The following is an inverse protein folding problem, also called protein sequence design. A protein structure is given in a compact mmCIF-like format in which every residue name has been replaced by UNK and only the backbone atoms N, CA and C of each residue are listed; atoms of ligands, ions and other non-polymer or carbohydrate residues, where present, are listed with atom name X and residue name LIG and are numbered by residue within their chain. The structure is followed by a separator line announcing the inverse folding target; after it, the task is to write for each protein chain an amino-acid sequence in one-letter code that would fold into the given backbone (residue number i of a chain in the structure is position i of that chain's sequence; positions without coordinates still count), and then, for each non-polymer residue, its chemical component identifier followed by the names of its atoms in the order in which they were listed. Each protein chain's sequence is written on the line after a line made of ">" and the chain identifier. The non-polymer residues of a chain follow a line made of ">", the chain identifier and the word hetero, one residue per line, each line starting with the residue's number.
data_IF_381922371801
#
_entry.id   IF_381922371801
#
_cell.length_a   1.000
_cell.length_b   1.000
_cell.length_c   1.000
_cell.angle_alpha   90.00
_cell.angle_beta   90.00
_cell.angle_gamma   90.00
#
_symmetry.space_group_name_H-M   'P 1'
#
loop_
_entity.id
_entity.type
_entity.pdbx_description
1 polymer ?
#
# COMPACT_ATOMS: atom_id res chain seq x y z
N UNK A 1 -2.05 5.14 0.69
CA UNK A 1 -2.03 3.85 1.33
C UNK A 1 -2.34 4.03 3.07
N UNK A 2 -3.18 3.30 3.33
CA UNK A 2 -3.63 3.47 4.85
C UNK A 2 -2.30 3.49 5.93
N UNK A 3 -2.06 4.31 6.85
CA UNK A 3 -1.30 3.83 7.54
C UNK A 3 -1.62 4.65 8.86
N UNK A 4 -0.56 4.21 9.73
CA UNK A 4 -1.05 5.04 11.27
C UNK A 4 -0.88 6.78 10.96
N UNK A 5 -1.40 7.64 11.95
CA UNK A 5 -1.33 8.99 12.55
C UNK A 5 0.38 9.49 11.86
N UNK A 6 1.28 8.73 13.18
CA UNK A 6 2.63 8.92 13.21
C UNK A 6 3.22 8.46 11.72
N UNK A 7 2.60 7.63 11.00
CA UNK A 7 3.51 7.22 9.85
C UNK A 7 3.17 8.34 8.68
N UNK A 8 1.75 8.99 8.71
CA UNK A 8 1.74 10.35 7.69
C UNK A 8 2.81 11.73 8.00
N UNK A 9 2.36 11.87 9.39
CA UNK A 9 3.33 12.89 9.62
C UNK A 9 4.74 12.83 9.64
N UNK A 10 5.72 11.64 9.69
CA UNK A 10 6.58 11.14 9.44
C UNK A 10 6.79 10.97 7.60
N UNK A 11 6.11 10.58 6.82
CA UNK A 11 5.92 10.75 5.42
C UNK A 11 5.63 12.30 5.02
N UNK A 12 5.27 12.68 5.58
CA UNK A 12 4.77 14.14 4.95
C UNK A 12 5.70 15.11 5.50
N UNK A 13 6.61 14.97 6.75
CA UNK A 13 7.60 15.56 6.50
C UNK A 13 9.18 15.46 5.77
N UNK A 14 9.18 14.10 5.47
CA UNK A 14 9.65 14.06 4.27
C UNK A 14 9.38 14.53 3.13
N UNK A 15 8.54 14.64 2.67
CA UNK A 15 7.92 15.71 1.04
C UNK A 15 8.01 16.92 1.82
N UNK A 16 7.73 17.67 2.68
CA UNK A 16 8.19 18.94 2.93
C UNK A 16 9.48 19.50 3.35
N UNK A 17 10.20 18.59 3.41
CA UNK A 17 12.12 18.70 3.57
C UNK A 17 12.57 18.85 1.85
N UNK A 18 11.83 17.56 0.90
CA UNK A 18 12.12 17.73 -0.24
C UNK A 18 11.90 18.60 -0.65
N UNK A 19 10.62 19.22 -1.01
CA UNK A 19 10.40 20.15 -1.74
C UNK A 19 10.30 21.74 -1.13
N UNK A 20 10.37 22.20 0.22
CA UNK A 20 10.86 23.32 0.60
C UNK A 20 12.00 23.56 1.31
N UNK A 21 13.14 22.80 1.17
CA UNK A 21 14.13 22.60 2.06
C UNK A 21 14.34 22.83 3.57
N UNK A 22 14.94 23.03 3.77
CA UNK A 22 15.10 23.42 5.03
C UNK A 22 14.35 24.55 6.00
N UNK A 23 13.54 24.00 6.98
CA UNK A 23 12.88 24.82 8.15
C UNK A 23 13.77 26.36 7.80
N UNK A 24 12.81 27.14 7.32
CA UNK A 24 13.08 28.38 7.78
C UNK A 24 12.04 29.31 8.54
N UNK A 25 12.27 29.86 9.78
CA UNK A 25 11.04 30.36 10.58
C UNK A 25 10.44 31.79 10.05
N UNK A 26 11.39 31.96 8.83
CA UNK A 26 10.47 33.53 8.69
C UNK A 26 9.49 33.35 7.50
N UNK A 27 9.78 32.25 6.77
CA UNK A 27 9.05 31.66 5.87
C UNK A 27 8.01 30.74 6.17
N UNK A 28 8.36 29.73 7.29
CA UNK A 28 7.55 28.66 7.26
C UNK A 28 6.84 29.00 8.66
N UNK A 29 5.90 29.72 8.90
CA UNK A 29 5.01 30.14 9.61
C UNK A 29 3.94 29.29 10.37
N UNK A 30 3.81 28.52 10.98
CA UNK A 30 2.56 27.62 11.68
C UNK A 30 2.52 26.82 10.86
N UNK A 31 1.03 26.37 10.08
CA UNK A 31 1.32 25.35 9.05
C UNK A 31 0.60 25.73 7.56
N UNK A 32 0.41 27.27 7.40
CA UNK A 32 -0.31 27.96 6.12
C UNK A 32 0.84 27.36 5.30
N UNK A 33 1.88 27.27 5.09
CA UNK A 33 2.86 26.40 4.40
C UNK A 33 2.65 25.33 3.76
N UNK A 34 1.97 24.36 4.15
CA UNK A 34 1.57 22.93 4.08
C UNK A 34 0.00 22.35 4.14
N UNK A 35 -0.29 23.63 4.44
CA UNK A 35 -2.09 23.51 4.66
C UNK A 35 -2.64 23.05 3.28
N UNK A 36 -2.12 23.06 2.15
CA UNK A 36 -2.85 22.82 0.87
C UNK A 36 -1.95 21.29 0.39
N UNK A 37 -1.12 20.80 1.01
CA UNK A 37 -0.58 19.71 0.47
C UNK A 37 -1.37 18.42 0.73
N UNK A 38 -1.86 17.35 0.14
CA UNK A 38 -2.46 16.21 0.27
C UNK A 38 -1.82 15.52 1.12
N UNK A 39 -1.62 15.32 2.17
CA UNK A 39 -0.28 14.42 3.09
C UNK A 39 -0.99 12.99 3.26
N UNK A 40 -2.20 12.87 3.40
CA UNK A 40 -3.55 12.16 3.61
C UNK A 40 -4.69 12.09 3.54
N UNK A 41 -5.97 11.37 3.58
CA UNK A 41 -7.12 11.38 3.06
C UNK A 41 -7.70 12.74 3.67
N UNK A 42 -8.11 13.54 3.20
CA UNK A 42 -8.88 15.08 3.26
C UNK A 42 -9.64 14.34 4.89
N UNK A 43 -10.57 13.35 5.10
CA UNK A 43 -11.25 13.44 6.27
C UNK A 43 -10.00 12.53 7.72
N UNK A 44 -8.78 12.45 7.38
CA UNK A 44 -7.65 12.63 7.80
C UNK A 44 -6.67 13.54 8.40
N UNK A 45 -6.74 14.38 7.76
CA UNK A 45 -5.81 15.66 7.33
C UNK A 45 -6.36 16.51 8.31
N UNK A 46 -5.57 16.32 9.61
CA UNK A 46 -6.40 17.92 10.82
C UNK A 46 -4.90 18.23 10.91
N UNK A 47 -5.30 19.83 11.66
CA UNK A 47 -4.67 20.55 12.09
C UNK A 47 -3.42 20.12 13.24
N UNK A 48 -3.67 18.95 13.83
CA UNK A 48 -2.76 18.72 14.46
C UNK A 48 -1.94 17.93 13.51
N UNK A 49 -2.05 17.12 13.12
CA UNK A 49 -1.28 16.55 11.61
C UNK A 49 -0.45 17.80 10.88
N UNK A 50 -1.05 18.43 10.73
CA UNK A 50 -0.23 19.36 9.92
C UNK A 50 1.00 20.13 10.77
N UNK A 51 0.50 20.37 12.59
CA UNK A 51 1.34 20.64 13.12
C UNK A 51 2.33 19.32 13.62
N UNK A 52 2.00 18.82 13.37
CA UNK A 52 3.28 17.67 13.66
C UNK A 52 4.21 17.17 12.98
N UNK A 53 3.79 17.54 11.65
CA UNK A 53 4.34 17.54 10.52
C UNK A 53 5.76 18.87 10.21
N UNK A 54 5.11 19.77 10.83
CA UNK A 54 6.27 20.96 11.03
C UNK A 54 6.99 20.91 12.05
N UNK A 55 6.62 19.97 13.11
CA UNK A 55 7.82 19.64 14.27
C UNK A 55 8.63 18.71 13.60
N UNK A 56 8.42 17.81 13.18
CA UNK A 56 9.11 16.94 12.27
C UNK A 56 9.87 17.63 11.58
N UNK A 57 9.63 18.20 10.09
CA UNK A 57 10.32 19.30 9.47
C UNK A 57 11.25 20.12 9.88
N UNK A 58 11.51 20.56 10.87
CA UNK A 58 12.85 21.23 11.69
C UNK A 58 13.17 20.82 12.11
N UNK A 59 13.36 18.95 12.14
CA UNK A 59 14.18 18.39 12.81
C UNK A 59 15.10 17.42 11.49
N UNK A 60 14.89 17.77 10.20
CA UNK A 60 15.48 17.50 8.88
C UNK A 60 16.47 18.26 8.67
N UNK A 61 16.62 19.49 9.26
CA UNK A 61 17.71 20.10 8.86
C UNK A 61 19.04 19.54 7.86
N UNK A 62 19.58 20.09 7.15
CA UNK A 62 20.74 19.77 6.34
C UNK A 62 20.64 19.09 5.33
N UNK A 63 19.22 17.76 5.38
CA UNK A 63 18.88 16.98 4.32
C UNK A 63 18.56 17.27 3.02
N UNK A 64 19.13 17.06 2.10
CA UNK A 64 19.21 17.13 0.91
C UNK A 64 17.65 16.28 0.46
N UNK A 65 16.98 17.06 -0.73
CA UNK A 65 15.93 16.57 -0.93
C UNK A 65 16.09 14.96 -1.64
N UNK A 66 17.13 14.77 -2.13
CA UNK A 66 17.32 13.09 -2.40
C UNK A 66 17.52 12.11 -1.00
N UNK A 67 18.17 12.75 -0.21
CA UNK A 67 18.43 12.12 1.26
C UNK A 67 16.92 11.97 1.90
N UNK A 68 15.95 12.76 1.76
CA UNK A 68 14.32 13.20 2.28
C UNK A 68 14.13 11.75 1.55
N UNK A 69 13.64 12.20 0.15
CA UNK A 69 13.05 11.21 -0.96
C UNK A 69 13.19 9.32 -0.25
N UNK A 70 14.88 8.96 -0.56
CA UNK A 70 14.89 8.22 0.01
C UNK A 70 14.58 7.46 1.31
N UNK A 71 14.79 8.81 2.46
CA UNK A 71 13.90 8.12 4.00
C UNK A 71 12.57 7.85 3.55
N UNK A 72 11.88 8.79 2.54
CA UNK A 72 10.63 8.55 2.38
C UNK A 72 10.31 7.13 2.27
N UNK A 73 11.08 6.92 0.95
CA UNK A 73 10.58 5.16 0.24
C UNK A 73 11.41 4.22 1.23
N UNK A 74 12.42 4.71 2.45
CA UNK A 74 12.87 3.20 3.16
C UNK A 74 11.74 3.26 4.33
N UNK A 75 10.56 3.96 4.60
CA UNK A 75 9.65 4.29 5.53
C UNK A 75 8.11 3.81 4.55
N UNK A 76 7.57 4.22 3.71
CA UNK A 76 6.64 3.97 2.63
C UNK A 76 7.06 2.18 2.52
N UNK A 77 8.14 1.45 1.96
CA UNK A 77 8.01 0.21 1.46
C UNK A 77 7.92 -0.82 3.00
N UNK A 78 7.88 -0.31 4.34
CA UNK A 78 7.62 -0.71 5.65
C UNK A 78 5.85 -1.29 5.53
N UNK A 79 5.06 -0.22 4.81
CA UNK A 79 3.89 -0.18 5.12
C UNK A 79 3.40 -1.69 4.44
N UNK A 80 2.46 -2.24 5.30
CA UNK A 80 1.44 -3.76 4.40
C UNK A 80 0.93 -3.81 3.07
N UNK A 81 0.64 -2.53 2.66
CA UNK A 81 0.03 -2.61 1.45
C UNK A 81 0.99 -1.94 0.42
N UNK A 82 2.04 -1.44 0.61
CA UNK A 82 3.07 -0.75 -0.13
C UNK A 82 3.17 -1.97 -1.39
N UNK A 83 2.69 -0.55 -2.83
CA UNK A 83 2.47 -1.69 -3.97
C UNK A 83 2.12 -3.07 -3.79
N UNK A 84 0.83 -2.89 -3.21
CA UNK A 84 -0.75 -4.23 -3.61
C UNK A 84 -1.41 -3.76 -4.40
N UNK A 85 -1.97 -4.55 -5.41
CA UNK A 85 -2.87 -3.96 -6.16
C UNK A 85 -4.10 -4.97 -5.92
N UNK A 86 -5.19 -4.24 -5.04
CA UNK A 86 -6.02 -4.80 -4.56
C UNK A 86 -7.59 -4.77 -5.34
N UNK A 87 -8.04 -5.91 -5.79
CA UNK A 87 -9.21 -6.86 -6.70
C UNK A 87 -10.38 -7.87 -5.73
N UNK A 88 -11.02 -7.20 -5.67
CA UNK A 88 -12.40 -8.16 -5.03
C UNK A 88 -12.78 -8.91 -5.60
N UNK A 89 -12.73 -10.13 -5.16
CA UNK A 89 -13.42 -11.03 -6.03
C UNK A 89 -14.02 -12.48 -5.40
N UNK A 90 -14.72 -13.33 -5.76
CA UNK A 90 -15.31 -14.31 -5.16
C UNK A 90 -14.66 -15.68 -4.76
N UNK A 91 -15.04 -16.38 -3.64
CA UNK A 91 -14.66 -17.91 -3.55
C UNK A 91 -15.48 -18.83 -4.10
N UNK A 92 -14.99 -19.73 -4.65
CA UNK A 92 -15.65 -21.26 -5.16
C UNK A 92 -17.15 -21.39 -4.42
N UNK A 93 -16.83 -20.97 -3.11
CA UNK A 93 -18.39 -20.88 -2.13
C UNK A 93 -19.18 -19.45 -1.67
N UNK A 94 -18.64 -18.86 -2.87
CA UNK A 94 -19.38 -17.41 -2.88
C UNK A 94 -18.97 -16.20 -2.09
N UNK A 95 -17.97 -16.33 -1.13
CA UNK A 95 -17.61 -15.69 -0.19
C UNK A 95 -16.19 -14.55 -0.67
N UNK A 96 -17.12 -13.20 -0.23
CA UNK A 96 -16.39 -11.70 -0.80
C UNK A 96 -15.11 -11.96 -0.32
N UNK A 97 -14.19 -11.94 -0.89
CA UNK A 97 -12.67 -11.88 -0.65
C UNK A 97 -12.12 -10.67 -1.20
N UNK A 98 -10.91 -10.02 -0.82
CA UNK A 98 -9.82 -9.54 -1.64
C UNK A 98 -8.70 -10.01 -2.20
N UNK A 99 -8.31 -10.03 -3.49
CA UNK A 99 -6.79 -10.69 -4.08
C UNK A 99 -6.10 -9.54 -3.87
N UNK A 100 -4.67 -9.58 -3.19
CA UNK A 100 -3.59 -8.18 -3.20
C UNK A 100 -2.69 -9.00 -3.82
N UNK A 101 -2.33 -8.48 -5.26
CA UNK A 101 -1.15 -8.57 -6.00
C UNK A 101 0.06 -7.95 -5.67
N UNK A 102 1.57 -8.20 -5.51
CA UNK A 102 2.46 -7.62 -5.45
C UNK A 102 3.59 -8.19 -5.37
N UNK A 103 4.89 -7.21 -5.43
CA UNK A 103 6.01 -8.14 -6.09
C UNK A 103 6.52 -9.31 -5.56
N UNK A 104 6.39 -9.89 -3.92
CA UNK A 104 6.61 -10.84 -3.57
C UNK A 104 5.37 -12.32 -3.79
N UNK A 105 4.14 -12.29 -4.50
CA UNK A 105 3.35 -12.92 -4.50
C UNK A 105 2.05 -12.14 -4.59
N UNK A 106 1.01 -13.59 -3.99
CA UNK A 106 -0.48 -12.88 -4.10
C UNK A 106 -0.52 -13.26 -2.51
N UNK A 107 -1.65 -12.02 -2.12
CA UNK A 107 -1.76 -12.03 -0.74
C UNK A 107 -3.55 -11.86 -0.82
N UNK A 108 -3.85 -13.06 -0.04
CA UNK A 108 -5.20 -12.74 0.29
C UNK A 108 -6.15 -12.06 1.60
N UNK A 109 -7.28 -11.04 1.45
CA UNK A 109 -7.61 -10.35 2.75
C UNK A 109 -9.29 -10.76 2.58
N UNK A 110 -9.93 -10.85 3.96
CA UNK A 110 -11.06 -10.54 4.28
C UNK A 110 -11.10 -9.83 5.12
N UNK A 111 -12.20 -8.53 5.00
CA UNK A 111 -12.78 -7.64 6.07
C UNK A 111 -11.09 -6.70 6.66
N UNK A 112 -10.51 -6.42 5.38
CA UNK A 112 -9.03 -6.14 5.57
C UNK A 112 -7.85 -6.97 6.78
N UNK A 113 -8.42 -8.03 6.76
CA UNK A 113 -7.51 -8.99 7.81
C UNK A 113 -6.90 -9.92 6.76
N UNK A 114 -5.64 -10.06 6.53
CA UNK A 114 -4.75 -10.84 5.73
C UNK A 114 -4.78 -11.99 6.15
N UNK A 115 -5.57 -12.99 5.46
CA UNK A 115 -5.46 -14.47 5.90
C UNK A 115 -4.55 -15.34 5.23
N UNK A 116 -3.86 -14.94 3.87
CA UNK A 116 -2.62 -16.31 3.19
C UNK A 116 -1.84 -14.91 2.49
N UNK A 117 -0.86 -15.72 2.65
CA UNK A 117 0.40 -15.24 1.45
C UNK A 117 0.69 -16.74 1.02
N UNK A 118 0.72 -16.50 -0.66
CA UNK A 118 1.50 -17.39 -1.41
C UNK A 118 2.53 -16.63 -2.70
N UNK A 119 3.59 -17.19 -1.57
CA UNK A 119 4.69 -16.69 -2.89
C UNK A 119 4.85 -16.74 -4.06
N UNK A 120 5.53 -16.07 -5.31
CA UNK A 120 5.58 -16.89 -6.54
C UNK A 120 6.42 -18.15 -6.64
N UNK A 121 7.26 -18.38 -5.74
CA UNK A 121 7.70 -20.09 -5.95
C UNK A 121 7.19 -20.89 -5.74
N UNK A 122 5.50 -20.89 -5.10
CA UNK A 122 5.03 -21.31 -4.81
C UNK A 122 3.88 -21.69 -5.97
N UNK A 123 3.84 -20.80 -6.69
CA UNK A 123 2.75 -20.90 -8.02
C UNK A 123 2.90 -21.80 -8.86
N UNK A 124 2.60 -22.51 -9.45
CA UNK A 124 3.41 -23.63 -10.50
C UNK A 124 2.24 -22.60 -12.00
N UNK A 125 1.20 -22.37 -11.68
CA UNK A 125 0.60 -21.54 -12.90
C UNK A 125 -0.57 -20.33 -12.34
N UNK A 126 -0.77 -19.44 -13.33
CA UNK A 126 -1.81 -18.68 -13.48
C UNK A 126 -2.79 -19.51 -14.66
N UNK A 127 -3.55 -18.64 -14.03
CA UNK A 127 -4.64 -19.06 -15.54
C UNK A 127 -6.10 -18.08 -14.99
N UNK A 128 -7.51 -18.16 -16.29
CA UNK A 128 -8.38 -17.73 -15.92
C UNK A 128 -9.24 -18.33 -17.30
N UNK A 129 -10.71 -19.08 -16.95
CA UNK A 129 -11.55 -18.99 -17.72
C UNK A 129 -12.77 -18.39 -17.61
N UNK A 130 -13.17 -17.13 -18.30
CA UNK A 130 -14.67 -16.39 -18.65
C UNK A 130 -14.19 -15.81 -17.59
N UNK A 131 -15.45 -15.75 -16.14
CA UNK A 131 -14.77 -14.88 -15.27
C UNK A 131 -13.56 -15.23 -13.51
N UNK A 132 -13.90 -16.67 -13.75
CA UNK A 132 -12.44 -17.67 -12.85
C UNK A 132 -11.46 -17.15 -13.33
N UNK A 133 -10.35 -16.69 -12.06
CA UNK A 133 -9.43 -16.92 -11.91
C UNK A 133 -8.27 -17.76 -11.10
N UNK A 134 -7.68 -18.71 -11.68
CA UNK A 134 -7.26 -19.97 -11.32
C UNK A 134 -5.80 -19.73 -11.19
N UNK A 135 -5.28 -20.50 -9.78
CA UNK A 135 -4.00 -19.85 -8.79
C UNK A 135 -3.59 -21.82 -9.08
N UNK A 136 -2.69 -22.11 -9.75
CA UNK A 136 -2.09 -23.63 -9.13
C UNK A 136 -1.07 -23.31 -8.22
N UNK A 137 -0.92 -24.13 -7.39
CA UNK A 137 -0.03 -24.01 -6.03
C UNK A 137 0.73 -25.36 -6.02
N UNK A 138 2.20 -25.05 -5.63
CA UNK A 138 2.94 -26.33 -5.41
C UNK A 138 1.96 -27.22 -4.88
N UNK A 139 2.70 -29.03 -4.54
CA UNK A 139 1.74 -29.55 -3.61
C UNK A 139 2.86 -28.98 -2.39
N UNK A 140 2.47 -28.50 -1.07
CA UNK A 140 2.96 -28.37 0.53
C UNK A 140 2.33 -29.50 1.17
N UNK A 141 2.97 -30.02 2.26
CA UNK A 141 2.97 -31.32 3.44
C UNK A 141 1.60 -31.52 3.30
N UNK A 142 0.87 -30.15 3.78
CA UNK A 142 -0.08 -30.10 3.98
C UNK A 142 -1.91 -29.94 3.19
N UNK A 143 -1.91 -29.69 1.69
CA UNK A 143 -3.08 -29.35 0.88
C UNK A 143 -3.65 -30.43 -0.19
N UNK A 144 -4.26 -31.06 -0.38
CA UNK A 144 -4.87 -31.45 -1.33
C UNK A 144 -5.30 -30.86 -2.57
N UNK A 145 -6.31 -29.98 -1.88
CA UNK A 145 -6.58 -28.55 -3.03
C UNK A 145 -5.38 -27.69 -3.66
N UNK A 146 -4.68 -28.28 -5.06
CA UNK A 146 -3.78 -27.56 -5.86
C UNK A 146 -4.23 -26.56 -6.23
N UNK A 147 -5.47 -26.34 -6.60
CA UNK A 147 -5.86 -24.95 -7.44
C UNK A 147 -6.79 -24.30 -6.43
N UNK A 148 -6.91 -23.43 -6.16
CA UNK A 148 -7.78 -22.31 -6.07
C UNK A 148 -8.34 -21.77 -7.37
N UNK A 149 -9.78 -21.63 -6.63
CA UNK A 149 -10.64 -20.51 -8.18
C UNK A 149 -10.91 -19.85 -7.51
N UNK A 150 -11.41 -18.53 -8.11
CA UNK A 150 -11.89 -17.30 -8.00
C UNK A 150 -12.51 -16.68 -8.68
N UNK A 151 -13.88 -16.05 -8.63
CA UNK A 151 -14.62 -15.55 -9.55
C UNK A 151 -14.37 -13.97 -9.31
N UNK A 152 -14.26 -13.14 -10.58
CA UNK A 152 -13.95 -11.94 -10.89
C UNK A 152 -15.44 -11.10 -10.74
N UNK A 153 -15.15 -10.49 -10.81
CA UNK A 153 -16.70 -9.34 -11.06
C UNK A 153 -17.33 -9.25 -12.94
N UNK A 154 -15.97 -9.34 -13.40
CA UNK A 154 -15.95 -9.21 -15.19
C UNK A 154 -15.02 -10.32 -15.62
N UNK A 155 -14.84 -10.48 -16.88
CA UNK A 155 -14.23 -11.39 -17.74
C UNK A 155 -12.53 -10.53 -18.04
N UNK A 156 -12.94 -9.42 -17.97
CA UNK A 156 -12.03 -8.20 -17.82
C UNK A 156 -10.82 -8.18 -16.79
N UNK A 157 -11.46 -8.46 -15.75
CA UNK A 157 -11.03 -7.84 -14.97
C UNK A 157 -9.81 -9.90 -14.20
N UNK A 158 -10.55 -11.13 -14.62
CA UNK A 158 -9.86 -12.15 -15.15
C UNK A 158 -8.42 -12.00 -15.50
N UNK A 159 -8.57 -11.54 -16.35
CA UNK A 159 -7.56 -11.46 -17.96
C UNK A 159 -6.38 -10.30 -17.07
N UNK A 160 -7.40 -9.14 -16.17
CA UNK A 160 -6.54 -8.30 -15.89
C UNK A 160 -5.51 -9.03 -14.73
N UNK A 161 -6.00 -9.69 -14.21
CA UNK A 161 -5.21 -10.64 -13.03
C UNK A 161 -4.08 -11.68 -13.37
N UNK A 162 -4.67 -12.07 -14.69
CA UNK A 162 -3.75 -13.19 -15.23
C UNK A 162 -2.00 -12.39 -15.90
N UNK A 163 -2.69 -11.49 -16.24
CA UNK A 163 -1.33 -10.27 -16.72
C UNK A 163 -0.23 -9.87 -16.25
#
# INVERSE_FOLDING_TARGET
>A
LPCSFVTYCILGSYIVQSEAGDHDPTQHIGIKYIQDHPFAPHMLQTPEMLGRIVELHKLHRGKTPEEADRLFLSNARKLALYGVDLHKVKTSQGQDITLGVYYGGILLYRNRIRLMRISWPRIISLSHRGRNFIIARRPGDDSLDRNMTFKCISPTLAKRLYN
#
